data_IF_240329211561
#
_entry.id   IF_240329211561
#
_cell.length_a   1.000
_cell.length_b   1.000
_cell.length_c   1.000
_cell.angle_alpha   90.00
_cell.angle_beta   90.00
_cell.angle_gamma   90.00
#
_symmetry.space_group_name_H-M   'P 1'
#
loop_
_entity.id
_entity.type
_entity.pdbx_description
1 polymer ?
#
# COMPACT_ATOMS: atom_id res chain seq x y z
N UNK A 1 -9.36 6.10 21.20
CA UNK A 1 -9.03 7.26 22.27
C UNK A 1 -9.83 8.47 22.43
N UNK A 2 -10.25 9.38 21.09
CA UNK A 2 -11.41 10.48 21.32
C UNK A 2 -12.81 9.85 21.75
N UNK A 3 -13.20 8.89 21.36
CA UNK A 3 -14.57 8.19 21.98
C UNK A 3 -14.66 7.84 23.31
N UNK A 4 -13.81 7.05 23.43
CA UNK A 4 -13.60 6.79 24.91
C UNK A 4 -13.51 7.96 25.99
N UNK A 5 -12.75 9.05 25.60
CA UNK A 5 -12.54 10.26 26.36
C UNK A 5 -14.28 11.14 26.46
N UNK A 6 -14.87 11.05 24.94
CA UNK A 6 -16.29 11.57 24.70
C UNK A 6 -17.24 10.88 26.18
N UNK A 7 -16.75 9.69 26.06
CA UNK A 7 -18.05 8.64 26.71
C UNK A 7 -17.41 7.56 27.59
N UNK A 8 -16.57 8.37 28.76
CA UNK A 8 -15.96 7.64 29.45
C UNK A 8 -17.09 6.39 30.13
N UNK A 9 -18.29 6.67 30.71
CA UNK A 9 -18.95 5.49 31.11
C UNK A 9 -18.83 4.87 30.36
N UNK A 10 -19.04 4.54 28.96
CA UNK A 10 -19.39 3.87 28.06
C UNK A 10 -18.54 2.46 27.49
N UNK A 11 -17.18 2.99 28.56
CA UNK A 11 -15.40 2.58 28.11
C UNK A 11 -15.06 2.03 29.46
N UNK A 12 -14.75 0.54 29.54
CA UNK A 12 -13.77 0.10 30.59
C UNK A 12 -12.81 -0.37 30.38
N UNK A 13 -12.01 -0.13 28.84
CA UNK A 13 -10.80 0.12 28.85
C UNK A 13 -10.42 0.60 27.47
N UNK A 14 -9.18 0.95 27.61
CA UNK A 14 -8.78 1.60 26.19
C UNK A 14 -7.06 1.30 25.58
N UNK A 15 -7.14 0.83 24.80
CA UNK A 15 -6.04 0.74 24.45
C UNK A 15 -5.59 1.75 23.10
N UNK A 16 -4.48 2.25 23.35
CA UNK A 16 -4.17 3.31 22.02
C UNK A 16 -2.79 2.57 21.50
N UNK A 17 -3.05 2.75 20.34
CA UNK A 17 -1.60 2.08 19.55
C UNK A 17 -1.43 3.40 17.90
N UNK A 18 0.22 3.45 18.94
CA UNK A 18 0.77 4.26 17.95
C UNK A 18 0.20 5.90 18.02
N UNK A 19 -0.42 6.12 19.51
CA UNK A 19 -1.71 7.08 19.79
C UNK A 19 -1.06 8.88 19.47
N UNK A 20 -1.56 9.63 18.71
CA UNK A 20 -1.33 10.79 18.20
C UNK A 20 -2.16 11.71 19.92
N UNK A 21 -1.78 13.10 19.83
CA UNK A 21 -1.97 13.79 20.94
C UNK A 21 -3.05 13.60 21.25
N UNK A 22 -3.81 14.18 22.40
CA UNK A 22 -5.29 13.68 22.97
C UNK A 22 -5.37 14.08 24.21
N UNK A 23 -7.09 14.90 24.85
CA UNK A 23 -6.93 15.39 26.14
C UNK A 23 -7.15 14.14 26.75
N UNK A 24 -5.96 13.52 27.42
CA UNK A 24 -5.86 12.59 28.31
C UNK A 24 -5.77 13.20 29.87
N UNK A 25 -6.91 13.26 30.81
CA UNK A 25 -6.56 13.33 32.49
C UNK A 25 -6.24 12.16 32.97
N UNK A 26 -6.04 12.14 34.74
CA UNK A 26 -5.81 11.46 35.54
C UNK A 26 -7.10 10.39 35.82
N UNK A 27 -8.01 10.32 35.22
CA UNK A 27 -9.26 9.59 35.36
C UNK A 27 -9.85 9.64 33.88
N UNK A 28 -9.28 9.92 33.05
CA UNK A 28 -9.99 9.77 31.75
C UNK A 28 -8.91 9.62 30.94
N UNK A 29 -8.82 8.54 29.18
CA UNK A 29 -9.90 7.54 29.44
C UNK A 29 -9.80 6.23 30.92
N UNK A 30 -10.99 5.72 30.83
CA UNK A 30 -10.95 4.80 31.86
C UNK A 30 -10.01 3.25 31.72
N UNK A 31 -8.85 2.80 32.29
CA UNK A 31 -7.81 1.64 32.09
C UNK A 31 -7.10 1.84 30.91
N UNK A 32 -6.17 2.62 30.38
CA UNK A 32 -5.81 3.09 29.36
C UNK A 32 -3.85 2.62 29.00
N UNK A 33 -3.89 1.44 28.50
CA UNK A 33 -2.77 1.34 27.30
C UNK A 33 -2.19 2.19 26.54
N UNK A 34 -0.95 2.35 26.25
CA UNK A 34 -0.32 2.89 25.47
C UNK A 34 0.82 1.89 24.78
N UNK A 35 0.13 1.69 23.06
CA UNK A 35 1.73 1.22 22.57
C UNK A 35 2.03 2.17 21.63
N UNK A 36 3.35 2.02 21.63
CA UNK A 36 4.14 2.58 20.69
C UNK A 36 5.15 1.82 19.84
N UNK A 37 5.50 2.05 18.78
CA UNK A 37 6.81 0.89 17.63
C UNK A 37 8.36 1.75 18.07
N UNK A 38 9.01 1.14 18.75
CA UNK A 38 10.54 1.57 18.85
C UNK A 38 11.31 2.09 18.07
N UNK A 39 10.87 1.79 16.19
CA UNK A 39 11.31 2.55 15.33
C UNK A 39 10.28 3.95 15.02
N UNK A 40 9.21 4.55 16.15
CA UNK A 40 8.77 5.33 15.54
C UNK A 40 9.42 6.12 17.19
N UNK A 41 10.10 6.90 16.99
CA UNK A 41 10.62 7.87 18.16
C UNK A 41 9.86 9.13 18.67
N UNK A 42 8.76 9.28 17.70
CA UNK A 42 7.96 10.78 17.78
C UNK A 42 6.90 9.66 18.49
N UNK A 43 6.26 8.64 18.16
CA UNK A 43 4.93 8.09 18.64
C UNK A 43 5.47 7.46 20.00
N UNK A 44 7.02 7.15 20.50
CA UNK A 44 7.32 6.95 21.78
C UNK A 44 7.09 8.08 22.78
N UNK A 45 7.58 9.11 22.36
CA UNK A 45 7.71 10.46 22.85
C UNK A 45 6.13 10.76 23.30
N UNK A 46 5.07 11.00 22.10
CA UNK A 46 4.44 10.97 22.56
C UNK A 46 3.31 10.24 24.09
N UNK A 47 3.63 9.43 23.65
CA UNK A 47 2.74 8.07 24.53
C UNK A 47 3.70 8.38 25.37
N UNK A 48 4.76 8.40 26.44
CA UNK A 48 5.02 9.00 26.95
C UNK A 48 4.57 10.42 27.74
N UNK A 49 4.44 11.65 27.02
CA UNK A 49 3.78 13.06 27.69
C UNK A 49 2.26 12.30 27.66
N UNK A 50 1.99 11.46 26.79
CA UNK A 50 0.30 11.15 27.44
C UNK A 50 0.25 10.60 28.53
N UNK A 51 0.90 9.43 28.75
CA UNK A 51 1.32 9.43 30.45
C UNK A 51 1.29 9.62 31.31
N UNK A 52 2.76 10.46 30.92
CA UNK A 52 3.03 11.88 32.29
C UNK A 52 1.27 12.78 32.42
N UNK A 53 0.93 12.93 31.73
CA UNK A 53 -0.55 13.81 31.20
C UNK A 53 -1.68 13.00 32.50
N UNK A 54 -1.98 11.68 32.14
CA UNK A 54 -2.75 10.82 32.35
C UNK A 54 -2.38 10.25 34.29
N UNK A 55 -1.35 10.99 34.48
CA UNK A 55 -0.45 10.54 36.04
C UNK A 55 0.49 9.94 36.33
N UNK A 56 0.96 8.99 35.75
CA UNK A 56 2.02 8.31 35.37
C UNK A 56 1.39 6.86 35.33
N UNK A 57 2.69 5.39 35.75
CA UNK A 57 1.56 4.35 35.30
C UNK A 57 1.15 3.98 36.71
N UNK A 58 0.50 3.01 36.37
CA UNK A 58 -0.35 2.34 37.87
C UNK A 58 -1.28 1.29 37.42
N UNK A 59 -1.50 0.51 38.66
CA UNK A 59 -2.33 -0.75 38.67
C UNK A 59 -3.89 -0.70 39.12
N UNK A 60 -4.02 0.44 39.65
CA UNK A 60 -5.57 0.62 39.99
C UNK A 60 -6.78 0.14 39.01
N UNK A 61 -6.78 -1.00 38.51
CA UNK A 61 -7.70 -1.03 37.43
C UNK A 61 -9.39 -1.17 38.13
N UNK A 62 -9.32 -1.07 39.47
CA UNK A 62 -10.67 -0.73 40.23
C UNK A 62 -11.68 0.33 40.07
N UNK A 63 -10.69 1.29 40.18
CA UNK A 63 -11.01 2.59 40.23
C UNK A 63 -10.68 2.78 38.47
N UNK A 64 -10.68 2.19 37.74
CA UNK A 64 -10.53 2.43 36.27
C UNK A 64 -9.50 3.66 36.13
N UNK A 65 -8.28 3.50 36.82
CA UNK A 65 -7.20 4.73 36.78
C UNK A 65 -6.11 4.12 36.18
N UNK A 66 -6.18 2.28 35.74
CA UNK A 66 -4.66 1.55 35.65
C UNK A 66 -4.16 2.63 34.10
N UNK A 67 -2.95 2.54 34.15
CA UNK A 67 -2.12 3.14 33.09
C UNK A 67 -0.31 2.59 33.04
N UNK A 68 -0.49 2.18 31.34
CA UNK A 68 0.71 1.59 31.55
C UNK A 68 1.35 2.05 29.76
N UNK A 69 2.42 2.03 29.86
CA UNK A 69 3.49 2.22 28.39
C UNK A 69 3.86 1.30 27.90
N UNK A 70 3.60 0.75 26.97
CA UNK A 70 4.72 -0.57 26.56
C UNK A 70 5.01 -0.05 25.33
N UNK A 71 6.17 -0.18 24.72
CA UNK A 71 7.61 0.08 23.71
C UNK A 71 7.46 -1.34 22.88
N UNK A 72 6.96 -1.68 21.95
CA UNK A 72 6.79 -2.46 21.14
C UNK A 72 8.19 -3.20 20.55
N UNK A 73 9.07 -3.72 20.13
CA UNK A 73 9.99 -3.70 19.82
C UNK A 73 10.51 -3.98 18.36
N UNK A 74 10.84 -3.51 17.82
CA UNK A 74 11.06 -3.95 16.13
C UNK A 74 10.47 -3.36 15.24
N UNK A 75 9.55 -2.75 15.65
CA UNK A 75 8.15 -2.38 14.64
C UNK A 75 7.85 -0.93 14.65
N UNK A 76 7.21 -0.54 13.59
CA UNK A 76 6.88 0.87 13.48
C UNK A 76 5.45 0.67 13.00
N UNK A 77 4.70 2.09 12.76
CA UNK A 77 3.18 2.45 12.51
C UNK A 77 2.51 1.15 11.98
N UNK A 78 2.55 0.55 11.08
CA UNK A 78 2.07 -0.56 10.64
C UNK A 78 2.47 -2.14 10.99
N UNK A 79 3.50 -1.90 11.50
CA UNK A 79 4.35 -3.41 11.46
C UNK A 79 3.20 -3.32 12.76
N UNK A 80 3.29 -2.44 14.10
CA UNK A 80 2.83 -2.77 15.67
C UNK A 80 1.67 -3.70 15.43
N UNK A 81 0.66 -3.59 14.25
CA UNK A 81 -0.85 -4.03 14.47
C UNK A 81 -0.47 -5.73 14.73
N UNK A 82 0.77 -5.89 14.00
CA UNK A 82 1.22 -7.65 13.68
C UNK A 82 2.05 -8.18 14.59
N UNK A 83 2.15 -7.41 15.71
CA UNK A 83 3.27 -7.63 16.36
C UNK A 83 2.89 -8.71 17.57
N UNK A 84 3.58 -10.34 17.53
CA UNK A 84 2.94 -10.95 19.13
C UNK A 84 2.75 -10.13 20.67
N UNK A 85 3.76 -9.23 20.90
CA UNK A 85 4.50 -7.94 21.95
C UNK A 85 3.01 -7.38 21.75
N UNK A 86 2.68 -6.54 20.75
CA UNK A 86 1.40 -6.08 21.01
C UNK A 86 0.20 -6.38 21.28
N UNK A 87 -0.12 -7.86 20.59
CA UNK A 87 -1.20 -8.87 21.35
C UNK A 87 -1.30 -9.03 22.24
N UNK A 88 -0.15 -9.81 22.83
CA UNK A 88 -0.03 -10.02 24.24
C UNK A 88 -0.31 -9.08 25.25
N UNK A 89 0.21 -7.86 25.13
CA UNK A 89 0.20 -6.93 25.57
C UNK A 89 -1.40 -6.37 25.81
N UNK A 90 -2.29 -6.39 24.81
CA UNK A 90 -3.63 -5.67 24.52
C UNK A 90 -4.62 -7.19 25.21
N UNK A 91 -4.17 -8.22 24.59
CA UNK A 91 -4.98 -9.54 25.68
C UNK A 91 -4.98 -9.33 27.31
N UNK A 92 -3.55 -9.11 27.71
CA UNK A 92 -3.45 -9.20 29.39
C UNK A 92 -4.04 -7.78 29.73
N UNK A 93 -4.03 -6.93 29.44
CA UNK A 93 -4.31 -5.49 29.66
C UNK A 93 -5.87 -5.61 30.19
N UNK A 94 -6.82 -6.30 28.70
CA UNK A 94 -8.63 -6.85 28.40
C UNK A 94 -8.62 -7.84 29.71
N UNK A 95 -7.76 -8.54 29.78
CA UNK A 95 -7.68 -9.96 30.98
C UNK A 95 -7.79 -8.86 32.21
N UNK A 96 -7.33 -8.12 32.86
CA UNK A 96 -6.92 -7.17 33.69
C UNK A 96 -7.91 -6.67 34.75
N UNK A 97 -8.14 -5.70 32.71
CA UNK A 97 -9.64 -4.87 33.26
C UNK A 97 -10.77 -5.69 33.49
N UNK A 98 -11.15 -7.03 32.85
CA UNK A 98 -12.68 -7.63 33.07
C UNK A 98 -12.19 -8.84 33.92
N UNK A 99 -11.02 -9.02 35.01
CA UNK A 99 -10.93 -9.87 35.72
C UNK A 99 -11.73 -11.45 34.60
N UNK A 100 -10.81 -11.83 33.74
CA UNK A 100 -11.00 -12.91 32.97
C UNK A 100 -9.38 -13.43 32.86
N UNK A 101 -9.27 -14.45 33.25
CA UNK A 101 -7.53 -15.37 33.06
C UNK A 101 -7.74 -15.97 31.72
N UNK A 102 -7.27 -16.26 30.68
CA UNK A 102 -7.77 -17.20 29.53
C UNK A 102 -5.89 -17.53 28.95
N UNK A 103 -5.58 -18.73 29.26
CA UNK A 103 -4.39 -19.50 28.55
C UNK A 103 -4.50 -19.16 27.35
N UNK A 104 -3.79 -18.94 26.38
CA UNK A 104 -3.79 -18.94 24.38
C UNK A 104 -2.41 -18.31 24.35
N UNK A 105 -1.88 -19.86 23.55
CA UNK A 105 -0.73 -19.77 22.97
C UNK A 105 -0.61 -19.43 21.75
N UNK A 106 -2.11 -18.97 20.92
CA UNK A 106 -1.92 -17.90 19.72
C UNK A 106 -0.78 -17.28 19.65
N UNK A 107 -0.40 -17.58 18.37
CA UNK A 107 0.30 -16.35 17.73
C UNK A 107 0.15 -16.10 16.10
N UNK A 108 -0.15 -14.98 15.90
CA UNK A 108 -1.12 -14.55 14.01
C UNK A 108 0.24 -15.15 13.63
N UNK A 109 -0.33 -15.95 12.63
CA UNK A 109 0.72 -16.56 11.38
C UNK A 109 -0.12 -16.34 9.75
N UNK A 110 -1.05 -15.60 10.12
CA UNK A 110 -1.73 -15.33 9.06
C UNK A 110 -1.19 -14.47 7.74
N UNK A 111 -0.54 -13.68 8.17
CA UNK A 111 0.98 -12.94 7.33
C UNK A 111 1.52 -14.01 6.45
N UNK A 112 2.19 -15.07 7.26
CA UNK A 112 2.84 -16.44 6.70
C UNK A 112 2.05 -16.73 5.35
N UNK A 113 1.16 -17.13 5.84
CA UNK A 113 -0.07 -17.78 5.10
C UNK A 113 -0.36 -16.93 3.76
N UNK A 114 -0.83 -15.76 4.21
CA UNK A 114 -0.79 -14.83 2.84
C UNK A 114 0.09 -14.68 1.82
N UNK A 115 1.59 -14.62 2.39
CA UNK A 115 2.70 -14.55 1.51
C UNK A 115 2.96 -15.87 0.46
N UNK A 116 2.69 -17.12 1.50
CA UNK A 116 2.74 -18.60 0.66
C UNK A 116 1.73 -18.71 -0.19
N UNK A 117 0.46 -18.46 -0.09
CA UNK A 117 -0.59 -17.91 -0.78
C UNK A 117 -0.31 -17.36 -2.68
N UNK A 118 -0.10 -16.21 -1.85
CA UNK A 118 0.86 -15.08 -3.23
C UNK A 118 1.76 -15.79 -3.91
N UNK A 119 2.66 -16.31 -3.20
CA UNK A 119 4.14 -17.08 -3.71
C UNK A 119 3.54 -18.29 -4.68
N UNK A 120 2.73 -19.00 -3.86
CA UNK A 120 2.23 -19.87 -4.58
C UNK A 120 1.49 -19.75 -6.21
N UNK A 121 0.50 -19.13 -6.24
CA UNK A 121 0.05 -18.23 -7.12
C UNK A 121 0.86 -17.65 -8.39
N UNK A 122 1.82 -17.32 -7.78
CA UNK A 122 3.16 -16.22 -8.73
C UNK A 122 3.84 -17.76 -9.41
N UNK A 123 4.46 -18.61 -8.69
CA UNK A 123 5.08 -19.56 -9.38
C UNK A 123 3.84 -20.20 -10.24
N UNK A 124 2.68 -20.76 -9.94
CA UNK A 124 1.62 -21.46 -10.93
C UNK A 124 1.73 -20.58 -12.48
N UNK A 125 1.65 -19.26 -11.45
CA UNK A 125 1.70 -18.66 -13.02
C UNK A 125 2.95 -18.68 -14.14
N UNK A 126 4.01 -18.35 -13.52
CA UNK A 126 5.31 -18.97 -14.44
C UNK A 126 5.57 -20.47 -14.44
N UNK A 127 5.13 -21.29 -13.84
CA UNK A 127 5.03 -22.69 -14.60
C UNK A 127 4.15 -23.10 -15.20
N UNK A 128 2.95 -22.58 -15.38
CA UNK A 128 2.44 -22.25 -16.62
C UNK A 128 2.49 -21.97 -17.71
N UNK A 129 3.29 -20.95 -17.56
CA UNK A 129 3.48 -19.48 -18.66
C UNK A 129 4.10 -20.14 -20.03
N UNK A 130 5.16 -21.62 -20.26
CA UNK A 130 5.00 -22.07 -21.34
C UNK A 130 4.23 -22.80 -22.32
N UNK A 131 2.61 -22.94 -21.73
CA UNK A 131 1.33 -23.52 -22.12
C UNK A 131 0.53 -22.38 -22.98
N UNK A 132 1.31 -20.85 -22.53
CA UNK A 132 0.43 -19.80 -22.77
C UNK A 132 0.69 -19.63 -24.81
N UNK A 133 -0.15 -19.44 -25.44
CA UNK A 133 -0.12 -19.00 -26.95
C UNK A 133 0.64 -17.49 -26.95
N UNK A 134 2.00 -17.79 -27.53
CA UNK A 134 3.14 -16.95 -28.04
C UNK A 134 2.84 -16.46 -29.21
N UNK A 135 2.72 -14.90 -29.19
CA UNK A 135 2.87 -13.89 -30.44
C UNK A 135 3.96 -14.34 -31.46
N UNK A 136 3.87 -14.10 -32.74
CA UNK A 136 5.30 -14.29 -33.77
C UNK A 136 6.22 -13.17 -33.22
N UNK A 137 6.96 -12.82 -33.35
CA UNK A 137 8.19 -11.93 -33.19
C UNK A 137 8.28 -10.87 -33.96
N UNK A 138 7.41 -10.97 -34.99
CA UNK A 138 6.90 -9.88 -35.84
C UNK A 138 6.34 -8.67 -35.52
N UNK A 139 5.38 -8.72 -34.25
CA UNK A 139 4.79 -8.14 -33.77
C UNK A 139 5.51 -7.37 -32.33
N UNK A 140 6.55 -7.33 -32.27
CA UNK A 140 7.15 -6.57 -31.08
C UNK A 140 7.38 -5.11 -31.17
N UNK A 141 7.07 -4.47 -30.32
CA UNK A 141 7.10 -3.36 -30.31
C UNK A 141 8.70 -2.63 -30.01
N UNK A 142 8.54 -1.39 -30.89
CA UNK A 142 10.04 -0.50 -31.02
C UNK A 142 9.86 0.18 -29.90
N UNK A 143 11.53 0.00 -29.50
CA UNK A 143 11.94 1.22 -28.64
C UNK A 143 12.73 2.27 -29.30
N UNK A 144 12.58 3.47 -28.75
CA UNK A 144 13.18 4.58 -29.24
C UNK A 144 14.58 4.45 -28.50
N UNK A 145 15.81 5.24 -29.21
CA UNK A 145 17.29 5.26 -28.54
C UNK A 145 17.08 5.89 -26.78
N UNK A 146 15.64 7.02 -26.95
CA UNK A 146 15.15 8.01 -25.91
C UNK A 146 14.83 6.86 -24.74
N UNK A 147 14.26 5.63 -24.81
CA UNK A 147 13.61 5.37 -23.79
C UNK A 147 14.18 5.49 -22.07
N UNK A 148 15.45 5.59 -22.07
CA UNK A 148 15.91 5.66 -21.15
C UNK A 148 15.96 7.20 -20.07
N UNK A 149 16.14 7.97 -21.35
CA UNK A 149 16.05 9.36 -21.37
C UNK A 149 14.42 9.93 -20.72
N UNK A 150 13.09 8.93 -21.33
CA UNK A 150 11.87 9.03 -20.68
C UNK A 150 11.65 8.59 -19.63
N UNK A 151 12.56 7.87 -18.82
CA UNK A 151 12.89 6.74 -17.48
C UNK A 151 13.32 8.30 -16.83
N UNK A 152 13.95 9.08 -16.94
CA UNK A 152 15.14 9.44 -16.05
C UNK A 152 14.67 11.24 -15.79
N UNK A 153 13.70 11.48 -16.76
CA UNK A 153 12.96 13.00 -16.98
C UNK A 153 11.55 13.08 -16.11
N UNK A 154 10.81 11.90 -16.58
CA UNK A 154 9.01 11.72 -16.36
C UNK A 154 9.10 11.93 -14.84
N UNK A 155 10.06 11.08 -14.05
CA UNK A 155 9.20 11.78 -12.47
C UNK A 155 9.49 12.66 -12.06
N UNK A 156 10.64 13.74 -12.14
CA UNK A 156 10.36 14.93 -11.78
C UNK A 156 9.54 15.99 -12.80
N UNK A 157 9.33 15.16 -13.72
CA UNK A 157 8.40 16.57 -14.67
C UNK A 157 7.16 16.40 -13.66
N UNK A 158 6.64 14.92 -13.71
CA UNK A 158 5.58 14.28 -13.48
C UNK A 158 5.52 15.31 -12.27
N UNK A 159 6.23 14.98 -11.15
CA UNK A 159 6.04 15.99 -9.74
C UNK A 159 6.03 17.72 -10.07
N UNK A 160 6.89 17.86 -10.65
CA UNK A 160 6.40 19.28 -11.01
C UNK A 160 5.19 19.98 -11.59
N UNK A 161 4.69 18.81 -12.71
CA UNK A 161 3.59 19.18 -13.65
C UNK A 161 2.31 19.23 -12.23
N UNK A 162 2.57 18.05 -11.44
CA UNK A 162 1.46 18.18 -10.16
C UNK A 162 1.51 19.19 -9.06
N UNK A 163 2.47 19.44 -8.58
CA UNK A 163 2.69 20.67 -7.97
C UNK A 163 2.04 21.98 -8.19
N UNK A 164 2.59 22.13 -9.92
CA UNK A 164 1.61 23.64 -10.54
C UNK A 164 -0.01 23.04 -10.09
N UNK A 165 -0.51 21.84 -11.18
CA UNK A 165 -1.77 21.60 -11.00
C UNK A 165 -2.39 21.53 -9.36
N UNK A 166 -1.74 21.63 -8.06
CA UNK A 166 -1.70 20.92 -7.15
C UNK A 166 -2.35 23.08 -6.79
N UNK A 167 -1.82 24.16 -6.88
CA UNK A 167 -2.45 25.55 -7.21
C UNK A 167 -4.03 26.07 -7.44
N UNK A 168 -4.22 24.83 -8.55
CA UNK A 168 -5.87 24.99 -8.93
C UNK A 168 -6.47 24.20 -8.59
N UNK A 169 -6.38 22.80 -7.94
CA UNK A 169 -7.08 22.08 -8.07
C UNK A 169 -6.21 21.44 -6.53
N UNK A 170 -7.01 21.13 -5.42
CA UNK A 170 -6.36 20.72 -4.55
C UNK A 170 -6.46 19.06 -4.82
N UNK A 171 -5.55 18.47 -5.02
CA UNK A 171 -5.82 16.73 -5.76
C UNK A 171 -5.15 15.72 -4.92
N UNK A 172 -5.06 16.30 -3.11
CA UNK A 172 -4.35 15.30 -2.56
C UNK A 172 -6.06 14.61 -2.03
N UNK A 173 -6.75 15.04 -2.23
CA UNK A 173 -8.61 14.55 -1.82
C UNK A 173 -9.25 14.78 -3.12
N UNK A 174 -8.94 14.36 -4.23
CA UNK A 174 -9.44 14.38 -5.53
C UNK A 174 -10.64 13.28 -5.35
N UNK A 175 -11.44 13.01 -6.41
CA UNK A 175 -12.89 11.84 -5.92
C UNK A 175 -13.12 11.66 -4.91
N UNK A 176 -12.59 12.35 -3.62
CA UNK A 176 -13.13 11.95 -2.21
C UNK A 176 -12.28 10.39 -2.09
N UNK A 177 -10.41 10.49 -2.68
CA UNK A 177 -9.84 9.81 -2.02
C UNK A 177 -8.58 10.17 -1.72
N UNK A 178 -7.96 10.02 -0.32
CA UNK A 178 -7.47 10.77 0.34
C UNK A 178 -6.16 9.90 -0.39
N UNK A 179 -4.84 11.28 -0.98
CA UNK A 179 -3.49 10.69 -1.94
C UNK A 179 -3.92 9.69 -3.02
N UNK A 180 -4.59 9.07 -3.09
CA UNK A 180 -4.41 8.00 -4.05
C UNK A 180 -5.18 8.50 -5.56
N UNK A 181 -5.68 9.61 -5.24
CA UNK A 181 -6.27 10.68 -6.70
C UNK A 181 -4.91 11.07 -6.81
N UNK A 182 -4.08 11.75 -6.13
CA UNK A 182 -2.91 12.50 -6.49
C UNK A 182 -2.05 11.56 -7.18
N UNK A 183 -1.31 10.35 -6.58
CA UNK A 183 -1.13 9.39 -6.91
C UNK A 183 -1.34 8.78 -7.93
N UNK A 184 -2.79 8.56 -8.57
CA UNK A 184 -2.99 8.14 -9.64
C UNK A 184 -2.40 9.27 -11.05
N UNK A 185 -2.78 10.72 -10.64
CA UNK A 185 -2.28 11.43 -11.73
C UNK A 185 -1.01 11.09 -11.82
N UNK A 186 0.46 11.33 -10.70
CA UNK A 186 1.33 11.07 -11.18
C UNK A 186 2.00 10.07 -12.10
N UNK A 187 1.26 8.92 -11.50
CA UNK A 187 1.79 7.74 -12.85
C UNK A 187 0.94 7.85 -13.68
N UNK A 188 0.13 8.14 -13.80
CA UNK A 188 -0.46 9.27 -15.43
C UNK A 188 0.41 9.53 -16.14
N UNK A 189 0.78 11.01 -15.70
CA UNK A 189 1.90 11.82 -16.03
C UNK A 189 3.36 11.42 -16.44
N UNK A 190 3.41 10.65 -15.38
CA UNK A 190 4.83 9.93 -15.77
C UNK A 190 4.73 9.00 -16.45
N UNK A 191 3.93 8.19 -16.76
CA UNK A 191 3.69 7.37 -18.05
C UNK A 191 3.51 7.39 -18.92
N UNK A 192 2.72 8.69 -19.34
CA UNK A 192 2.17 9.28 -20.43
C UNK A 192 3.72 9.53 -20.86
N UNK A 193 4.38 10.57 -20.28
CA UNK A 193 5.92 11.22 -20.50
C UNK A 193 6.86 10.08 -21.14
N UNK A 194 6.73 9.25 -19.85
CA UNK A 194 7.75 7.83 -20.76
C UNK A 194 7.35 7.06 -22.14
N UNK A 195 6.27 6.83 -22.07
CA UNK A 195 5.71 6.17 -23.23
C UNK A 195 6.15 6.56 -24.41
N UNK A 196 5.45 8.10 -24.61
CA UNK A 196 5.86 8.98 -25.77
C UNK A 196 6.88 9.46 -26.09
N UNK A 197 7.95 9.36 -25.04
CA UNK A 197 9.19 9.75 -25.41
C UNK A 197 10.15 8.56 -26.09
N UNK A 198 10.01 7.55 -24.99
CA UNK A 198 10.34 5.66 -24.81
C UNK A 198 10.05 4.55 -26.15
N UNK A 199 8.98 4.98 -26.57
CA UNK A 199 8.29 3.43 -26.86
C UNK A 199 7.16 3.65 -28.21
N UNK A 200 6.97 2.75 -29.04
CA UNK A 200 5.62 2.90 -29.91
C UNK A 200 5.29 1.12 -29.47
N UNK A 201 4.45 1.29 -28.87
CA UNK A 201 3.25 0.41 -28.54
C UNK A 201 2.88 -0.51 -29.89
N UNK A 202 3.00 -1.74 -29.61
CA UNK A 202 2.12 -2.77 -30.50
C UNK A 202 0.53 -2.53 -30.74
N UNK A 203 0.13 -2.95 -32.31
CA UNK A 203 -1.29 -2.39 -32.20
C UNK A 203 -2.09 -3.68 -30.67
N UNK A 204 -3.26 -3.04 -30.40
CA UNK A 204 -4.11 -3.92 -29.50
C UNK A 204 -4.57 -4.84 -30.35
N UNK A 205 -4.25 -6.26 -29.66
CA UNK A 205 -4.79 -7.32 -30.10
C UNK A 205 -6.08 -7.85 -28.92
N UNK A 206 -7.09 -8.77 -29.65
CA UNK A 206 -8.50 -9.48 -28.92
C UNK A 206 -7.42 -10.24 -28.19
N UNK A 207 -6.43 -11.33 -28.51
CA UNK A 207 -5.78 -11.63 -27.23
C UNK A 207 -5.06 -10.94 -26.26
N UNK A 208 -4.62 -9.67 -26.41
CA UNK A 208 -3.69 -9.25 -25.76
C UNK A 208 -4.93 -8.07 -24.78
N UNK A 209 -5.59 -7.83 -24.73
CA UNK A 209 -6.98 -7.46 -24.19
C UNK A 209 -7.41 -8.68 -23.39
N UNK A 210 -7.60 -9.81 -23.77
CA UNK A 210 -8.42 -11.22 -23.07
C UNK A 210 -7.48 -11.60 -21.68
N UNK A 211 -6.20 -11.89 -22.48
CA UNK A 211 -5.26 -11.92 -21.52
C UNK A 211 -5.28 -10.64 -20.08
N UNK A 212 -5.23 -9.54 -20.79
CA UNK A 212 -5.22 -8.67 -19.49
C UNK A 212 -6.24 -9.05 -18.38
N UNK A 213 -7.51 -9.51 -18.89
CA UNK A 213 -8.43 -9.17 -18.04
C UNK A 213 -8.58 -10.57 -17.03
N UNK A 214 -7.80 -11.65 -17.74
CA UNK A 214 -7.79 -12.96 -17.31
C UNK A 214 -6.15 -12.82 -15.89
N UNK A 215 -5.29 -11.76 -16.36
CA UNK A 215 -4.37 -11.57 -15.62
C UNK A 215 -4.68 -10.73 -14.34
N UNK A 216 -5.54 -9.97 -14.72
CA UNK A 216 -6.59 -8.95 -13.44
C UNK A 216 -7.11 -10.08 -12.61
N UNK A 217 -7.70 -10.84 -13.11
CA UNK A 217 -8.45 -11.94 -12.39
C UNK A 217 -7.83 -12.83 -11.35
N UNK A 218 -6.37 -13.24 -12.17
CA UNK A 218 -5.86 -14.11 -11.39
C UNK A 218 -4.92 -13.42 -10.36
N UNK A 219 -3.89 -12.01 -10.44
CA UNK A 219 -3.46 -11.05 -9.66
C UNK A 219 -4.61 -10.65 -7.94
N UNK A 220 -5.80 -9.94 -8.72
CA UNK A 220 -6.94 -10.06 -7.74
C UNK A 220 -7.66 -11.44 -6.48
N UNK A 221 -6.90 -12.39 -7.30
CA UNK A 221 -7.26 -13.55 -6.25
C UNK A 221 -5.88 -13.71 -5.52
N UNK A 222 -4.94 -14.01 -6.46
CA UNK A 222 -3.29 -14.42 -5.64
C UNK A 222 -3.21 -13.50 -4.47
N UNK A 223 -3.62 -11.88 -4.67
CA UNK A 223 -3.52 -11.10 -3.77
C UNK A 223 -4.64 -10.46 -2.73
N UNK A 224 -5.57 -10.76 -3.14
CA UNK A 224 -6.87 -10.03 -2.78
C UNK A 224 -7.83 -10.99 -1.83
N UNK A 225 -7.46 -12.62 -2.02
CA UNK A 225 -8.59 -13.79 -1.93
C UNK A 225 -7.94 -14.17 -0.29
N UNK A 226 -6.79 -13.75 0.26
CA UNK A 226 -6.38 -14.01 1.60
C UNK A 226 -6.11 -12.20 2.21
N UNK A 227 -6.09 -11.53 1.95
CA UNK A 227 -5.55 -9.97 2.08
C UNK A 227 -6.67 -9.57 3.24
N UNK A 228 -8.24 -10.11 2.27
CA UNK A 228 -9.35 -9.51 2.88
C UNK A 228 -9.60 -10.06 4.41
N UNK A 229 -8.98 -10.82 5.05
CA UNK A 229 -9.44 -12.07 5.98
C UNK A 229 -7.77 -11.73 7.20
N UNK A 230 -6.78 -10.96 6.22
CA UNK A 230 -5.29 -10.64 6.86
C UNK A 230 -4.94 -9.48 7.66
N UNK A 231 -5.47 -8.44 6.40
CA UNK A 231 -4.78 -7.19 6.69
C UNK A 231 -5.64 -5.88 5.76
N UNK A 232 -5.84 -6.24 4.81
CA UNK A 232 -6.56 -5.08 3.76
C UNK A 232 -8.25 -5.73 3.41
N UNK A 233 -8.73 -4.60 3.28
CA UNK A 233 -10.30 -4.66 3.24
C UNK A 233 -9.98 -4.56 1.69
N UNK A 234 -10.41 -5.83 0.65
CA UNK A 234 -9.89 -6.03 -0.43
C UNK A 234 -11.12 -5.83 -1.49
N UNK A 235 -12.34 -6.51 -0.69
CA UNK A 235 -13.52 -6.06 -1.32
C UNK A 235 -13.95 -4.43 -1.48
N UNK A 236 -13.88 -3.89 -2.64
CA UNK A 236 -14.54 -2.45 -3.18
C UNK A 236 -15.94 -2.28 -2.62
N UNK A 237 -16.19 -1.58 -1.46
CA UNK A 237 -17.63 -0.96 -1.35
C UNK A 237 -18.10 -0.56 -2.75
N UNK A 238 -19.25 0.18 -3.35
CA UNK A 238 -20.03 0.65 -4.18
C UNK A 238 -19.27 1.82 -4.66
N UNK A 239 -18.81 2.84 -3.61
CA UNK A 239 -18.47 4.23 -3.74
C UNK A 239 -17.06 3.72 -4.27
N UNK A 240 -16.06 2.83 -4.22
CA UNK A 240 -14.55 2.65 -4.50
C UNK A 240 -14.90 1.85 -6.11
N UNK A 241 -15.64 0.74 -6.49
CA UNK A 241 -15.80 0.41 -7.44
C UNK A 241 -16.80 1.49 -8.56
N UNK A 242 -16.89 2.64 -8.41
CA UNK A 242 -17.32 3.63 -9.56
C UNK A 242 -16.60 4.55 -9.75
N UNK A 243 -15.25 4.33 -9.06
CA UNK A 243 -14.36 4.96 -9.14
C UNK A 243 -12.88 4.09 -9.79
N UNK A 244 -13.08 3.29 -9.23
CA UNK A 244 -12.05 2.04 -10.07
C UNK A 244 -12.02 2.02 -11.50
N UNK A 245 -12.71 1.98 -12.67
CA UNK A 245 -12.27 2.31 -13.89
C UNK A 245 -11.36 3.82 -14.34
N UNK A 246 -11.69 4.93 -13.56
CA UNK A 246 -11.18 6.22 -13.73
C UNK A 246 -9.79 5.82 -12.89
N UNK A 247 -9.34 5.40 -11.90
CA UNK A 247 -8.04 5.30 -11.23
C UNK A 247 -7.25 4.23 -12.04
N UNK A 248 -7.92 3.12 -12.54
CA UNK A 248 -7.03 2.27 -13.22
C UNK A 248 -6.88 2.71 -14.43
N UNK A 249 -7.30 3.46 -15.13
CA UNK A 249 -6.93 4.37 -16.67
C UNK A 249 -5.71 5.44 -16.01
N UNK A 250 -5.30 5.99 -14.84
CA UNK A 250 -4.30 6.58 -14.79
C UNK A 250 -2.86 6.02 -15.02
N UNK A 251 -3.13 4.36 -14.02
CA UNK A 251 -1.90 3.21 -13.93
C UNK A 251 -1.36 3.06 -15.64
N UNK A 252 -2.50 3.20 -16.64
CA UNK A 252 -2.34 2.18 -18.16
C UNK A 252 -1.26 3.27 -18.64
N UNK A 253 -0.45 4.20 -19.01
CA UNK A 253 0.42 4.76 -19.64
C UNK A 253 1.68 3.93 -19.13
N UNK A 254 1.97 4.25 -17.76
CA UNK A 254 3.18 3.64 -17.08
C UNK A 254 3.04 2.04 -17.59
N UNK A 255 2.37 1.35 -17.18
CA UNK A 255 2.35 -0.15 -17.29
C UNK A 255 2.34 -0.56 -18.88
N UNK A 256 1.78 0.26 -19.96
CA UNK A 256 2.00 -0.01 -21.42
C UNK A 256 3.76 0.06 -21.35
N UNK A 257 4.05 1.68 -20.61
CA UNK A 257 5.47 1.62 -21.25
C UNK A 257 6.33 0.83 -20.62
N UNK A 258 5.71 0.23 -19.27
CA UNK A 258 6.68 -0.93 -18.65
C UNK A 258 7.06 -2.02 -19.19
N UNK A 259 5.59 -2.64 -19.88
CA UNK A 259 5.30 -3.62 -20.59
C UNK A 259 6.29 -3.97 -21.79
N UNK A 260 6.29 -2.93 -22.42
CA UNK A 260 7.38 -2.36 -23.22
C UNK A 260 8.61 -2.52 -23.81
N UNK A 261 9.12 -2.04 -22.44
CA UNK A 261 10.58 -2.06 -21.95
C UNK A 261 11.29 -3.00 -21.66
N UNK A 262 9.97 -4.59 -21.16
CA UNK A 262 10.31 -5.62 -20.68
C UNK A 262 10.12 -6.12 -21.61
N UNK A 263 9.31 -6.45 -23.17
CA UNK A 263 9.12 -7.45 -24.06
C UNK A 263 10.07 -7.96 -24.61
N UNK A 264 10.28 -9.59 -24.32
CA UNK A 264 10.67 -10.48 -25.35
C UNK A 264 12.26 -10.25 -24.49
N UNK A 265 12.34 -9.66 -23.07
CA UNK A 265 13.29 -9.61 -22.77
C UNK A 265 13.77 -10.98 -21.35
N UNK A 266 14.81 -11.36 -21.58
CA UNK A 266 15.17 -12.29 -20.51
C UNK A 266 15.51 -12.01 -19.06
N UNK A 267 15.31 -12.68 -18.48
CA UNK A 267 15.78 -12.39 -16.79
C UNK A 267 16.66 -11.43 -16.28
N UNK A 268 17.67 -11.27 -16.66
CA UNK A 268 18.63 -10.13 -16.42
C UNK A 268 17.69 -8.75 -16.48
N UNK A 269 17.53 -8.63 -17.85
CA UNK A 269 17.19 -7.34 -18.65
C UNK A 269 15.62 -7.09 -17.58
N UNK A 270 14.71 -8.17 -17.56
CA UNK A 270 13.70 -7.71 -16.74
C UNK A 270 14.14 -7.29 -15.12
N UNK A 271 14.84 -7.96 -15.08
CA UNK A 271 15.70 -7.54 -13.11
C UNK A 271 15.92 -6.16 -13.47
N UNK A 272 16.93 -5.58 -14.75
CA UNK A 272 17.28 -4.03 -14.10
C UNK A 272 16.18 -3.53 -14.55
N UNK A 273 15.03 -3.80 -15.70
CA UNK A 273 14.08 -2.15 -15.88
C UNK A 273 13.37 -2.37 -14.33
N UNK A 274 12.99 -3.69 -13.43
CA UNK A 274 12.33 -3.70 -12.47
C UNK A 274 13.20 -2.58 -11.23
N UNK A 275 14.21 -2.93 -11.04
CA UNK A 275 15.76 -2.12 -10.33
C UNK A 275 15.41 -0.45 -10.46
N UNK A 276 15.88 -0.39 -11.70
CA UNK A 276 15.71 1.16 -12.17
C UNK A 276 14.02 1.51 -12.21
N UNK A 277 13.15 1.26 -12.46
CA UNK A 277 12.03 1.89 -13.00
C UNK A 277 11.70 1.91 -11.01
N UNK A 278 11.78 0.93 -10.35
CA UNK A 278 11.55 0.94 -8.56
C UNK A 278 12.72 2.26 -7.71
N UNK A 279 13.60 2.66 -8.50
CA UNK A 279 14.58 3.40 -8.18
C UNK A 279 14.01 5.20 -8.72
N UNK A 280 13.74 5.34 -9.88
CA UNK A 280 13.62 6.15 -10.55
C UNK A 280 11.75 6.81 -9.81
N UNK A 281 10.90 5.79 -9.86
CA UNK A 281 9.24 5.80 -9.06
C UNK A 281 9.83 6.53 -7.72
N UNK A 282 10.31 5.50 -7.29
CA UNK A 282 11.04 6.03 -5.62
C UNK A 282 11.17 7.20 -5.31
N UNK A 283 12.47 7.79 -6.15
CA UNK A 283 13.21 9.13 -6.24
C UNK A 283 12.00 9.72 -6.92
N UNK A 284 11.16 10.04 -7.44
CA UNK A 284 10.04 11.05 -8.49
C UNK A 284 8.98 10.82 -7.31
N UNK A 285 8.62 9.68 -6.08
CA UNK A 285 7.52 10.08 -5.28
C UNK A 285 7.77 10.79 -4.08
N UNK A 286 9.70 10.57 -3.64
CA UNK A 286 9.79 11.27 -2.79
C UNK A 286 9.92 12.95 -3.06
N UNK A 287 10.48 13.00 -4.17
CA UNK A 287 10.60 14.50 -4.61
C UNK A 287 9.15 15.32 -4.50
N UNK A 288 8.08 14.22 -4.87
CA UNK A 288 6.74 14.51 -4.98
C UNK A 288 6.40 15.29 -3.27
N UNK A 289 6.97 14.04 -2.65
CA UNK A 289 6.14 14.47 -1.19
C UNK A 289 6.89 15.42 -0.63
N UNK A 290 8.02 16.26 -1.05
CA UNK A 290 8.84 17.17 -0.72
C UNK A 290 8.09 18.47 -0.90
N UNK A 291 7.57 18.41 -2.29
CA UNK A 291 6.80 19.22 -2.89
C UNK A 291 5.22 19.53 -2.35
N UNK A 292 4.70 18.21 -2.27
CA UNK A 292 3.14 18.56 -1.51
C UNK A 292 3.22 18.26 -0.46
N UNK A 293 3.66 18.62 0.79
CA UNK A 293 4.30 17.78 2.22
C UNK A 293 2.43 17.15 2.63
N UNK A 294 0.97 17.22 2.51
CA UNK A 294 0.36 16.44 2.40
C UNK A 294 0.24 15.22 2.14
N UNK A 295 1.00 14.97 1.23
CA UNK A 295 0.99 13.50 0.79
C UNK A 295 2.21 12.64 1.84
N UNK A 296 2.53 13.31 2.99
CA UNK A 296 3.64 12.41 3.76
C UNK A 296 3.59 11.11 4.11
N UNK A 297 2.22 10.85 4.55
CA UNK A 297 1.72 9.45 4.39
C UNK A 297 2.43 8.36 3.49
N UNK A 298 2.65 8.82 1.98
CA UNK A 298 3.00 8.29 1.03
C UNK A 298 4.65 7.96 1.56
N UNK A 299 5.56 7.88 2.23
CA UNK A 299 6.71 7.46 3.03
C UNK A 299 6.52 6.29 3.49
N UNK A 300 5.08 5.66 4.64
CA UNK A 300 5.27 4.95 5.07
C UNK A 300 5.07 3.53 3.58
N UNK A 301 4.59 4.01 2.70
CA UNK A 301 4.22 2.95 1.83
C UNK A 301 5.20 2.89 0.99
N UNK A 302 6.27 3.91 0.73
CA UNK A 302 7.17 4.00 -0.37
C UNK A 302 7.80 2.93 -0.41
N UNK A 303 8.29 1.86 0.41
CA UNK A 303 9.18 0.64 0.55
C UNK A 303 8.42 -0.43 -0.16
N UNK A 304 6.92 -0.13 0.09
CA UNK A 304 6.01 -1.72 -1.05
C UNK A 304 6.00 -1.23 -1.79
N UNK A 305 6.23 -0.47 -2.90
CA UNK A 305 5.90 -0.13 -3.99
C UNK A 305 7.33 -0.65 -5.11
N UNK A 306 8.20 -1.08 -4.55
CA UNK A 306 9.18 -2.19 -5.43
C UNK A 306 8.77 -3.70 -5.42
N UNK A 307 8.14 -3.88 -4.09
CA UNK A 307 7.20 -5.50 -3.61
C UNK A 307 6.24 -5.63 -4.86
N UNK A 308 5.15 -4.73 -5.10
CA UNK A 308 4.20 -4.58 -6.03
C UNK A 308 4.68 -4.44 -7.47
N UNK A 309 5.91 -3.86 -8.16
CA UNK A 309 5.90 -3.63 -9.17
C UNK A 309 6.85 -4.94 -9.45
N UNK A 310 7.57 -5.75 -8.66
CA UNK A 310 8.46 -7.05 -8.48
C UNK A 310 6.73 -8.10 -9.15
N UNK A 311 6.23 -7.98 -8.25
CA UNK A 311 4.58 -9.26 -8.38
C UNK A 311 4.17 -8.75 -9.92
N UNK A 312 3.63 -7.54 -10.19
CA UNK A 312 3.42 -7.19 -11.56
C UNK A 312 4.74 -7.40 -12.76
N UNK A 313 6.10 -7.27 -12.36
CA UNK A 313 7.44 -7.40 -13.50
C UNK A 313 7.05 -8.94 -13.41
N UNK A 314 6.99 -10.02 -12.30
CA UNK A 314 6.70 -11.56 -12.35
C UNK A 314 5.98 -11.88 -13.51
N UNK A 315 4.22 -11.40 -13.29
CA UNK A 315 3.09 -11.39 -13.76
C UNK A 315 3.47 -10.73 -15.35
N UNK A 316 4.38 -10.13 -16.00
CA UNK A 316 4.65 -9.39 -16.93
C UNK A 316 5.40 -10.82 -18.08
N UNK A 317 6.25 -11.31 -16.77
CA UNK A 317 7.12 -12.14 -17.37
C UNK A 317 6.38 -13.38 -18.16
N UNK A 318 5.62 -13.82 -17.35
CA UNK A 318 4.79 -15.27 -18.07
C UNK A 318 3.91 -14.86 -18.75
N UNK A 319 3.44 -13.80 -19.09
CA UNK A 319 2.67 -13.54 -20.32
C UNK A 319 2.94 -13.06 -21.58
N UNK A 320 4.57 -12.36 -20.95
CA UNK A 320 5.26 -11.25 -22.19
C UNK A 320 4.27 -10.64 -23.15
N UNK A 321 3.16 -10.72 -23.13
CA UNK A 321 2.30 -9.25 -23.75
C UNK A 321 1.90 -7.85 -23.46
N UNK A 322 2.40 -7.30 -23.94
CA UNK A 322 2.27 -5.56 -23.34
C UNK A 322 0.68 -5.11 -23.31
N UNK A 323 0.03 -5.96 -24.54
CA UNK A 323 -1.37 -4.96 -23.96
C UNK A 323 -2.05 -5.99 -22.64
N UNK A 324 -1.51 -7.25 -22.30
CA UNK A 324 -1.85 -7.71 -21.29
C UNK A 324 -1.62 -7.45 -19.93
N UNK A 325 -0.45 -7.22 -19.70
CA UNK A 325 -0.06 -6.39 -18.56
C UNK A 325 -0.33 -5.10 -18.30
N UNK A 326 -0.34 -4.49 -19.48
CA UNK A 326 -0.93 -2.68 -19.48
C UNK A 326 -2.21 -3.44 -18.85
N UNK A 327 -3.20 -3.72 -19.27
CA UNK A 327 -4.77 -3.68 -19.11
C UNK A 327 -4.98 -4.47 -18.05
N UNK A 328 -4.36 -5.99 -17.12
CA UNK A 328 -4.54 -6.81 -16.46
C UNK A 328 -3.50 -5.97 -15.29
N UNK A 329 -2.63 -5.63 -15.20
CA UNK A 329 -1.44 -4.82 -14.04
C UNK A 329 -2.12 -2.93 -13.78
N UNK A 330 -3.14 -2.61 -14.77
CA UNK A 330 -3.45 -0.92 -14.60
C UNK A 330 -5.07 -1.09 -13.35
N UNK A 331 -5.51 -2.33 -14.15
CA UNK A 331 -6.78 -2.79 -13.08
C UNK A 331 -6.86 -2.82 -11.89
N UNK A 332 -5.43 -3.86 -11.68
CA UNK A 332 -5.41 -4.36 -10.19
C UNK A 332 -4.36 -3.73 -9.72
N UNK A 333 -3.67 -2.60 -10.01
CA UNK A 333 -3.00 -0.90 -9.28
C UNK A 333 -4.18 -0.50 -8.93
N UNK A 334 -5.21 -0.08 -9.51
CA UNK A 334 -6.14 0.77 -9.37
C UNK A 334 -7.09 0.23 -8.32
N UNK A 335 -7.33 -1.24 -8.59
CA UNK A 335 -7.87 -1.68 -7.14
C UNK A 335 -7.19 -1.68 -6.13
N UNK A 336 -5.63 -1.89 -6.04
CA UNK A 336 -5.06 -1.64 -4.54
C UNK A 336 -5.15 -0.18 -3.78
N UNK A 337 -4.73 0.64 -5.22
CA UNK A 337 -4.97 2.16 -4.82
C UNK A 337 -6.63 2.38 -3.95
N UNK A 338 -7.50 1.89 -4.41
CA UNK A 338 -9.05 1.78 -3.85
C UNK A 338 -8.94 1.29 -2.27
N UNK A 339 -8.13 -0.30 -2.79
CA UNK A 339 -8.04 -0.95 -1.53
C UNK A 339 -7.48 -0.03 -0.23
N UNK A 340 -6.54 0.21 -0.47
CA UNK A 340 -5.19 0.77 0.38
C UNK A 340 -5.65 2.24 1.16
N UNK A 341 -6.33 3.33 0.64
CA UNK A 341 -6.48 4.76 0.48
C UNK A 341 -7.83 5.16 0.83
N UNK A 342 -7.81 5.87 2.20
CA UNK A 342 -9.00 5.91 2.60
C UNK A 342 -10.00 6.87 2.13
N UNK A 343 -11.48 6.70 1.67
CA UNK A 343 -12.38 7.17 1.57
C UNK A 343 -12.76 8.64 2.56
N UNK A 344 -12.78 9.82 1.73
CA UNK A 344 -12.92 11.40 2.39
C UNK A 344 -14.62 11.43 2.00
N UNK A 345 -15.45 11.50 3.42
CA UNK A 345 -16.72 11.86 3.01
C UNK A 345 -17.58 10.84 3.09
#
# INVERSE_FOLDING_TARGET
MQAAIANEMDYDATIAISPTDAPVTAVSPRNLLLLAGQFEPRFVANAQTLLAKAGGENSDFAAGTARLFVQVPHVEHITILFSPVSHAASRQWLERVFGVQRESSYQDVRIVWYLVHLGAWLVLLTAVSPLLPHDEPRSRSRRTPLHWLGLLIAPPLASGILRLLEQFIRTDNLANILVGSTLGIWFFIFGAIWLLVGFRPPRLTFSGAFWGIMLFGLLWFAFGALAQFVWLPWLLIPARLLRWPALAATAFPWLLAAATAQAGGGFWRRLGWWLWQSLFIGGGLFLLINLIPSLGILILILPLFPVVFAILAIANAAIDKPWAYAIGGSLFFGWMLLAYFPLTG
#
